data_IF_721866081515
#
_entry.id   IF_721866081515
#
_cell.length_a   1.000
_cell.length_b   1.000
_cell.length_c   1.000
_cell.angle_alpha   90.00
_cell.angle_beta   90.00
_cell.angle_gamma   90.00
#
_symmetry.space_group_name_H-M   'P 1'
#
loop_
_entity.id
_entity.type
_entity.pdbx_description
1 polymer ?
#
# COMPACT_ATOMS: atom_id res chain seq x y z
N UNK A 1 -43.47 -30.99 -51.45
CA UNK A 1 -42.64 -30.46 -52.15
C UNK A 1 -43.17 -30.36 -53.63
N UNK A 2 -43.68 -31.09 -54.58
CA UNK A 2 -44.42 -30.53 -55.71
C UNK A 2 -44.78 -29.55 -55.99
N UNK A 3 -46.12 -29.46 -55.15
CA UNK A 3 -46.98 -28.69 -54.94
C UNK A 3 -46.49 -27.14 -54.76
N UNK A 4 -45.10 -26.95 -53.87
CA UNK A 4 -44.31 -25.98 -53.58
C UNK A 4 -43.43 -25.27 -55.17
N UNK A 5 -42.44 -26.13 -55.32
CA UNK A 5 -42.30 -25.77 -56.42
C UNK A 5 -42.98 -25.37 -57.86
N UNK A 6 -44.01 -26.24 -58.17
CA UNK A 6 -44.55 -26.01 -59.48
C UNK A 6 -45.65 -24.27 -58.91
N UNK A 7 -45.70 -23.81 -57.45
CA UNK A 7 -46.17 -22.59 -57.20
C UNK A 7 -45.02 -21.23 -57.43
N UNK A 8 -43.88 -21.94 -57.60
CA UNK A 8 -42.75 -21.29 -57.67
C UNK A 8 -41.97 -20.79 -59.33
N UNK A 9 -42.53 -22.05 -60.06
CA UNK A 9 -42.16 -22.19 -61.24
C UNK A 9 -42.89 -21.15 -62.40
N UNK A 10 -44.45 -20.96 -61.31
CA UNK A 10 -45.50 -19.94 -62.43
C UNK A 10 -45.74 -18.75 -61.97
N UNK A 11 -44.72 -18.26 -60.77
CA UNK A 11 -44.94 -16.82 -60.46
C UNK A 11 -43.42 -16.39 -60.14
N UNK A 12 -43.30 -15.58 -61.07
CA UNK A 12 -41.78 -14.52 -60.79
C UNK A 12 -41.89 -13.71 -59.50
N UNK A 13 -43.28 -12.88 -58.83
CA UNK A 13 -43.29 -12.48 -58.06
C UNK A 13 -43.21 -13.02 -56.54
N UNK A 14 -43.63 -14.02 -56.64
CA UNK A 14 -43.20 -14.83 -55.36
C UNK A 14 -41.79 -15.31 -54.93
N UNK A 15 -41.02 -15.72 -56.09
CA UNK A 15 -39.64 -15.92 -56.16
C UNK A 15 -38.91 -14.71 -55.80
N UNK A 16 -39.39 -13.30 -56.77
CA UNK A 16 -38.73 -12.23 -55.90
C UNK A 16 -38.83 -11.88 -53.86
N UNK A 17 -40.06 -12.33 -53.93
CA UNK A 17 -40.19 -11.98 -52.43
C UNK A 17 -39.64 -12.83 -51.80
N UNK A 18 -39.33 -14.22 -52.30
CA UNK A 18 -38.49 -14.95 -51.23
C UNK A 18 -36.90 -15.00 -51.31
N UNK A 19 -36.61 -14.54 -52.80
CA UNK A 19 -35.07 -13.61 -52.44
C UNK A 19 -35.10 -12.82 -51.46
N UNK A 20 -36.18 -11.48 -51.85
CA UNK A 20 -35.39 -10.75 -51.00
C UNK A 20 -35.87 -10.91 -49.20
N UNK A 21 -36.78 -11.66 -49.00
CA UNK A 21 -37.00 -12.41 -47.96
C UNK A 21 -35.59 -13.21 -47.07
N UNK A 22 -34.88 -14.05 -47.85
CA UNK A 22 -33.68 -14.66 -47.38
C UNK A 22 -32.86 -14.04 -47.68
N UNK A 23 -32.40 -12.97 -48.22
CA UNK A 23 -30.86 -11.96 -48.21
C UNK A 23 -31.40 -10.75 -47.31
N UNK A 24 -32.58 -10.50 -46.69
CA UNK A 24 -32.91 -9.80 -45.64
C UNK A 24 -32.39 -10.58 -44.08
N UNK A 25 -32.74 -11.62 -44.35
CA UNK A 25 -32.86 -12.76 -43.22
C UNK A 25 -31.36 -13.01 -42.63
N UNK A 26 -30.48 -13.38 -44.38
CA UNK A 26 -29.10 -13.55 -44.10
C UNK A 26 -28.35 -12.47 -44.03
N UNK A 27 -28.67 -11.27 -44.25
CA UNK A 27 -28.14 -9.99 -44.15
C UNK A 27 -27.87 -9.76 -42.66
N UNK A 28 -29.45 -9.74 -41.82
CA UNK A 28 -29.79 -9.38 -40.53
C UNK A 28 -28.38 -10.30 -39.86
N UNK A 29 -28.55 -12.08 -39.54
CA UNK A 29 -28.11 -13.24 -39.28
C UNK A 29 -26.50 -12.48 -39.35
N UNK A 30 -26.15 -12.37 -40.15
CA UNK A 30 -24.49 -11.65 -40.44
C UNK A 30 -24.08 -10.31 -39.69
N UNK A 31 -25.01 -9.66 -39.68
CA UNK A 31 -25.37 -8.27 -38.84
C UNK A 31 -25.30 -8.49 -37.27
N UNK A 32 -25.58 -9.39 -36.86
CA UNK A 32 -25.97 -9.63 -35.43
C UNK A 32 -24.68 -10.74 -35.04
N UNK A 33 -24.35 -11.65 -35.64
CA UNK A 33 -22.97 -12.80 -35.90
C UNK A 33 -21.97 -10.97 -35.73
N UNK A 34 -21.63 -10.01 -36.55
CA UNK A 34 -20.84 -9.27 -36.62
C UNK A 34 -20.70 -8.09 -35.42
N UNK A 35 -21.85 -8.13 -34.96
CA UNK A 35 -21.87 -6.81 -33.48
C UNK A 35 -21.28 -7.67 -32.33
N UNK A 36 -21.59 -9.12 -32.31
CA UNK A 36 -21.73 -10.21 -31.13
C UNK A 36 -19.79 -10.50 -31.46
N UNK A 37 -19.32 -10.59 -32.22
CA UNK A 37 -17.84 -10.71 -32.82
C UNK A 37 -17.21 -9.97 -32.59
N UNK A 38 -17.40 -8.62 -32.92
CA UNK A 38 -16.69 -7.23 -32.45
C UNK A 38 -16.75 -7.37 -30.80
N UNK A 39 -18.17 -7.19 -30.11
CA UNK A 39 -18.43 -6.57 -28.68
C UNK A 39 -17.71 -7.47 -27.80
N UNK A 40 -17.25 -9.22 -28.27
CA UNK A 40 -16.20 -10.36 -28.04
C UNK A 40 -14.50 -9.84 -27.93
N UNK A 41 -14.39 -9.21 -29.27
CA UNK A 41 -13.13 -8.66 -28.79
C UNK A 41 -13.19 -7.07 -28.42
N UNK A 42 -13.41 -6.90 -28.57
CA UNK A 42 -13.69 -5.16 -28.02
C UNK A 42 -13.69 -5.51 -26.29
N UNK A 43 -13.81 -6.76 -25.19
CA UNK A 43 -13.78 -7.16 -24.15
C UNK A 43 -12.81 -7.71 -24.18
N UNK A 44 -12.00 -9.30 -24.93
CA UNK A 44 -11.11 -8.70 -25.14
C UNK A 44 -9.71 -7.88 -25.10
N UNK A 45 -9.66 -6.59 -25.69
CA UNK A 45 -8.72 -5.94 -26.04
C UNK A 45 -9.05 -5.01 -24.65
N UNK A 46 -9.59 -5.02 -24.15
CA UNK A 46 -9.97 -4.00 -23.17
C UNK A 46 -9.40 -4.67 -21.96
N UNK A 47 -9.59 -6.03 -21.94
CA UNK A 47 -9.33 -6.78 -20.77
C UNK A 47 -7.68 -7.09 -20.76
N UNK A 48 -7.05 -6.87 -22.05
CA UNK A 48 -5.45 -6.67 -22.27
C UNK A 48 -4.70 -5.26 -22.33
N UNK A 49 -6.09 -3.94 -22.46
CA UNK A 49 -5.38 -2.83 -22.37
C UNK A 49 -5.42 -2.83 -20.89
N UNK A 50 -6.60 -3.15 -19.67
CA UNK A 50 -6.10 -3.54 -18.53
C UNK A 50 -5.05 -3.98 -17.89
N UNK A 51 -4.40 -5.18 -18.25
CA UNK A 51 -3.65 -5.74 -18.21
C UNK A 51 -2.33 -5.33 -18.39
N UNK A 52 -2.20 -4.67 -19.59
CA UNK A 52 -0.85 -4.18 -19.85
C UNK A 52 -0.99 -2.85 -19.16
N UNK A 53 -1.44 -1.94 -18.81
CA UNK A 53 -1.36 -0.74 -17.94
C UNK A 53 -1.26 -1.40 -16.08
N UNK A 54 -1.36 -2.67 -15.60
CA UNK A 54 -1.59 -3.02 -14.47
C UNK A 54 0.02 -3.42 -14.33
N UNK A 55 0.51 -4.13 -15.11
CA UNK A 55 2.00 -4.67 -15.77
C UNK A 55 2.59 -3.32 -15.84
N UNK A 56 2.84 -3.00 -16.71
CA UNK A 56 3.66 -1.86 -17.41
C UNK A 56 3.99 -0.56 -16.52
N UNK A 57 2.81 -0.51 -15.39
CA UNK A 57 2.74 1.14 -14.52
C UNK A 57 2.50 0.78 -13.07
N UNK A 58 1.63 0.09 -12.53
CA UNK A 58 1.14 -0.10 -11.03
C UNK A 58 1.70 -1.09 -10.88
N UNK A 59 2.28 -2.31 -10.94
CA UNK A 59 3.35 -3.23 -10.40
C UNK A 59 4.54 -2.23 -9.94
N UNK A 60 5.58 -1.74 -11.07
CA UNK A 60 6.48 -0.94 -10.59
C UNK A 60 6.39 0.11 -9.83
N UNK A 61 5.29 0.64 -9.75
CA UNK A 61 5.38 2.00 -9.14
C UNK A 61 5.03 1.20 -7.60
N UNK A 62 4.37 0.50 -7.08
CA UNK A 62 3.92 -0.09 -6.01
C UNK A 62 5.25 -0.86 -5.88
N UNK A 63 6.36 -1.52 -6.65
CA UNK A 63 7.59 -2.36 -5.95
C UNK A 63 8.25 -0.65 -5.34
N UNK A 64 8.65 -0.03 -6.17
CA UNK A 64 9.25 1.69 -5.82
C UNK A 64 8.58 2.07 -3.99
N UNK A 65 7.63 1.76 -4.37
CA UNK A 65 6.85 2.50 -2.94
C UNK A 65 6.98 1.38 -1.66
N UNK A 66 7.68 0.18 -2.03
CA UNK A 66 7.30 -1.10 -1.21
C UNK A 66 8.92 -1.05 -0.66
N UNK A 67 10.01 -0.70 -2.10
CA UNK A 67 11.30 -0.54 -1.38
C UNK A 67 11.67 0.96 -0.22
N UNK A 68 10.76 1.69 -1.11
CA UNK A 68 10.74 3.48 0.03
C UNK A 68 10.40 3.28 1.35
N UNK A 69 9.17 2.33 1.58
CA UNK A 69 8.30 1.89 2.82
C UNK A 69 9.68 1.50 3.73
N UNK A 70 10.31 -0.05 3.17
CA UNK A 70 11.50 -0.84 3.58
C UNK A 70 12.87 0.03 4.08
N UNK A 71 12.99 1.22 3.21
CA UNK A 71 14.05 1.91 3.62
C UNK A 71 14.06 2.42 4.66
N UNK A 72 12.39 3.72 4.82
CA UNK A 72 12.16 4.88 5.78
C UNK A 72 12.05 3.79 7.48
N UNK A 73 11.17 2.60 7.19
CA UNK A 73 11.23 2.04 8.35
C UNK A 73 12.40 1.46 8.64
N UNK A 74 13.07 1.02 8.41
CA UNK A 74 14.56 0.58 8.58
C UNK A 74 15.35 1.72 9.12
N UNK A 75 15.51 2.74 8.71
CA UNK A 75 16.29 4.19 8.71
C UNK A 75 15.15 4.88 10.73
N UNK A 76 14.26 4.47 10.43
CA UNK A 76 13.44 4.72 12.03
C UNK A 76 13.76 4.31 12.68
N UNK A 77 13.83 2.95 12.93
CA UNK A 77 13.87 1.86 14.07
C UNK A 77 15.83 1.96 14.45
N UNK A 78 15.86 2.19 13.20
CA UNK A 78 17.20 2.22 13.89
C UNK A 78 18.22 3.63 14.37
N UNK A 79 17.68 4.63 13.96
CA UNK A 79 17.75 6.07 14.63
C UNK A 79 17.05 5.82 16.14
N UNK A 80 15.94 5.45 16.24
CA UNK A 80 15.38 5.07 17.23
C UNK A 80 15.91 4.05 18.84
N UNK A 81 16.96 3.05 18.04
CA UNK A 81 17.84 2.03 18.64
C UNK A 81 18.84 2.94 19.01
N UNK A 82 19.20 3.89 18.21
CA UNK A 82 20.72 4.60 18.86
C UNK A 82 20.06 5.50 19.75
N UNK A 83 19.49 6.35 19.52
CA UNK A 83 18.87 7.40 20.62
C UNK A 83 18.50 6.89 21.94
N UNK A 84 17.79 5.47 21.79
CA UNK A 84 17.57 4.62 22.79
C UNK A 84 19.08 4.64 23.74
N UNK A 85 19.98 4.13 22.80
CA UNK A 85 21.11 3.42 23.41
C UNK A 85 21.98 4.54 23.92
N UNK A 86 22.01 5.43 23.32
CA UNK A 86 22.38 6.99 23.79
C UNK A 86 22.51 6.99 25.31
N UNK A 87 20.57 7.51 25.06
CA UNK A 87 20.00 7.79 26.52
C UNK A 87 20.07 6.65 27.58
N UNK A 88 20.18 5.12 27.24
CA UNK A 88 20.39 4.31 28.08
C UNK A 88 21.95 3.98 28.68
N UNK A 89 23.04 4.20 28.03
CA UNK A 89 24.30 4.91 28.21
C UNK A 89 24.40 5.84 29.31
N UNK A 90 23.60 6.97 29.54
CA UNK A 90 23.73 7.98 29.90
C UNK A 90 22.86 8.02 30.81
N UNK A 91 21.58 7.56 31.25
CA UNK A 91 20.71 7.18 32.49
C UNK A 91 21.09 5.91 32.94
N UNK A 92 21.43 5.06 32.54
CA UNK A 92 21.13 3.82 33.25
C UNK A 92 22.80 2.67 33.85
N UNK A 93 24.26 4.22 33.17
CA UNK A 93 24.95 3.52 33.93
C UNK A 93 25.60 4.13 35.38
N UNK A 94 24.89 4.86 35.81
CA UNK A 94 25.34 5.04 36.82
C UNK A 94 26.59 6.04 37.28
N UNK A 95 26.88 6.64 36.20
CA UNK A 95 28.06 6.80 36.18
C UNK A 95 28.05 8.86 36.04
N UNK A 96 28.01 9.49 37.11
CA UNK A 96 28.29 11.27 37.19
C UNK A 96 29.26 11.43 36.10
N UNK A 97 28.61 11.47 34.29
CA UNK A 97 29.42 12.55 33.62
C UNK A 97 29.22 13.21 34.15
N UNK A 98 30.88 14.18 33.34
CA UNK A 98 30.81 15.66 33.09
C UNK A 98 29.67 16.67 32.46
N UNK A 99 29.39 18.00 32.96
CA UNK A 99 28.81 18.81 31.90
C UNK A 99 29.12 19.22 30.85
N UNK A 100 30.38 19.16 30.32
CA UNK A 100 30.79 18.99 29.27
C UNK A 100 29.96 17.97 28.09
N UNK A 101 30.17 16.83 28.55
CA UNK A 101 29.59 15.43 28.08
C UNK A 101 28.45 15.43 28.08
N UNK A 102 27.61 15.90 28.73
CA UNK A 102 25.82 16.05 28.86
C UNK A 102 25.63 16.88 27.48
N UNK A 103 26.29 17.83 27.32
CA UNK A 103 26.14 18.85 26.41
C UNK A 103 26.29 18.11 24.97
N UNK A 104 27.22 17.32 25.18
CA UNK A 104 27.63 16.22 23.68
C UNK A 104 26.45 15.79 23.63
N UNK A 105 26.37 14.70 24.57
CA UNK A 105 25.14 13.38 24.58
C UNK A 105 23.75 14.38 24.19
N UNK A 106 23.23 15.29 24.62
CA UNK A 106 22.51 15.70 24.48
C UNK A 106 22.04 16.85 23.54
N UNK A 107 22.73 16.97 22.90
CA UNK A 107 23.03 17.29 21.33
C UNK A 107 23.12 16.38 20.02
N UNK A 108 23.37 15.24 20.62
CA UNK A 108 23.69 13.63 19.99
C UNK A 108 22.20 13.10 19.83
N UNK A 109 21.72 13.38 20.77
CA UNK A 109 20.43 12.87 21.16
C UNK A 109 19.19 13.36 20.34
N UNK A 110 18.73 14.49 20.30
CA UNK A 110 18.47 15.97 20.46
C UNK A 110 18.35 15.91 18.32
N UNK A 111 19.31 15.65 18.15
CA UNK A 111 19.77 15.57 16.48
C UNK A 111 19.16 13.87 16.10
N UNK A 112 19.35 13.13 17.01
CA UNK A 112 18.62 11.66 16.31
C UNK A 112 17.02 11.80 16.37
N UNK A 113 16.36 12.33 17.66
CA UNK A 113 14.95 12.46 17.62
C UNK A 113 14.51 13.28 16.87
N UNK A 114 14.88 14.77 16.29
CA UNK A 114 14.23 15.56 14.95
C UNK A 114 14.52 14.67 14.28
N UNK A 115 15.20 13.92 13.70
CA UNK A 115 15.53 12.68 12.51
C UNK A 115 14.75 11.81 12.77
N UNK A 116 13.63 11.46 14.22
CA UNK A 116 12.98 10.32 14.21
C UNK A 116 11.64 10.99 14.27
N UNK A 117 11.31 12.28 14.26
CA UNK A 117 10.31 12.98 13.96
C UNK A 117 10.19 13.25 12.19
N UNK A 118 10.82 13.52 11.63
CA UNK A 118 10.92 13.88 10.15
C UNK A 118 10.75 12.10 9.50
N UNK A 119 11.01 11.28 9.81
CA UNK A 119 10.56 9.78 9.90
C UNK A 119 9.80 9.46 9.98
N UNK A 120 8.37 9.59 11.33
CA UNK A 120 7.67 9.35 11.56
C UNK A 120 6.58 9.88 10.60
N UNK A 121 7.12 11.78 10.41
CA UNK A 121 6.31 12.36 9.66
C UNK A 121 6.10 11.88 7.94
N UNK A 122 7.43 11.45 7.25
CA UNK A 122 7.62 10.60 6.11
C UNK A 122 7.10 9.67 6.20
N UNK A 123 6.77 8.48 7.10
CA UNK A 123 6.04 7.27 6.88
C UNK A 123 4.75 7.96 7.33
N UNK A 124 4.53 8.97 7.91
CA UNK A 124 2.58 9.07 8.26
C UNK A 124 2.02 9.79 6.76
N UNK A 125 2.61 9.85 5.94
CA UNK A 125 2.55 10.31 4.69
C UNK A 125 2.38 9.23 3.85
N UNK A 126 3.58 8.52 4.12
CA UNK A 126 3.71 7.49 2.89
C UNK A 126 2.60 5.72 3.28
N UNK A 127 2.04 5.94 4.34
CA UNK A 127 1.59 4.80 4.43
C UNK A 127 -0.26 4.68 4.71
N UNK A 128 -0.86 4.19 3.75
CA UNK A 128 -2.43 3.85 3.56
C UNK A 128 -3.17 3.99 4.97
N UNK A 129 -4.18 4.36 4.87
CA UNK A 129 -5.27 4.75 5.89
C UNK A 129 -6.43 4.07 5.65
N UNK A 130 -7.11 3.60 7.08
CA UNK A 130 -8.93 3.43 6.83
C UNK A 130 -9.81 4.51 6.40
N UNK A 131 -10.33 4.72 5.88
CA UNK A 131 -11.36 5.43 4.81
C UNK A 131 -12.47 5.03 6.04
N UNK A 132 -13.38 6.09 6.39
CA UNK A 132 -14.95 5.67 6.99
C UNK A 132 -16.03 5.95 5.72
N UNK A 133 -16.97 5.72 6.36
CA UNK A 133 -18.30 5.51 5.56
C UNK A 133 -18.72 4.34 5.18
N UNK A 134 -19.68 4.07 3.86
CA UNK A 134 -20.58 3.45 2.97
C UNK A 134 -19.01 2.10 2.10
N UNK A 135 -17.96 3.12 1.83
CA UNK A 135 -17.27 2.34 1.27
C UNK A 135 -15.95 2.26 2.32
N UNK A 136 -16.13 1.71 3.28
CA UNK A 136 -14.85 2.08 4.16
C UNK A 136 -13.49 0.92 3.97
N UNK A 137 -12.58 1.38 3.91
CA UNK A 137 -11.21 0.45 3.45
C UNK A 137 -10.63 0.31 4.58
N UNK A 138 -10.64 -1.16 5.05
CA UNK A 138 -9.47 -1.01 6.28
C UNK A 138 -8.27 -1.26 5.88
N UNK A 139 -7.28 -0.65 6.76
CA UNK A 139 -5.85 -0.56 6.68
C UNK A 139 -5.33 -1.02 8.04
N UNK A 140 -5.73 -1.81 8.73
CA UNK A 140 -5.46 -2.52 9.83
C UNK A 140 -4.16 -2.26 10.16
N UNK A 141 -2.98 -3.06 9.49
CA UNK A 141 -1.58 -2.97 9.80
C UNK A 141 -0.89 -1.45 9.77
N UNK A 142 -1.34 -0.90 8.34
CA UNK A 142 -0.54 0.68 7.88
C UNK A 142 -0.87 1.19 9.47
N UNK A 143 -2.82 1.20 10.14
CA UNK A 143 -3.07 2.17 11.16
C UNK A 143 -2.02 1.98 12.70
N UNK A 144 -2.26 0.34 12.87
CA UNK A 144 -1.78 -0.17 13.60
C UNK A 144 0.46 0.26 13.32
N UNK A 145 1.01 0.21 12.60
CA UNK A 145 1.91 0.87 12.23
C UNK A 145 2.35 2.19 12.89
N UNK A 146 1.08 2.72 12.17
CA UNK A 146 1.12 4.52 12.43
C UNK A 146 1.11 4.77 13.98
N UNK A 147 0.18 3.88 14.61
CA UNK A 147 0.16 4.21 16.29
C UNK A 147 1.95 3.70 16.79
N UNK A 148 2.15 2.75 16.37
CA UNK A 148 3.40 2.08 16.78
C UNK A 148 4.48 2.85 16.69
N UNK A 149 4.70 3.82 15.59
CA UNK A 149 5.46 4.89 15.31
C UNK A 149 5.18 6.17 16.28
N UNK A 150 3.97 6.74 16.65
CA UNK A 150 3.59 7.55 17.45
C UNK A 150 3.90 7.21 18.57
N UNK A 151 3.49 5.63 19.45
CA UNK A 151 3.82 5.19 20.32
C UNK A 151 5.41 5.33 20.88
N UNK A 152 6.00 5.39 19.40
CA UNK A 152 7.71 5.48 20.16
C UNK A 152 8.23 6.75 19.84
N UNK A 153 7.20 7.81 19.15
CA UNK A 153 7.89 9.18 19.46
C UNK A 153 7.83 9.58 20.94
N UNK A 154 6.26 9.26 20.94
CA UNK A 154 5.83 9.90 22.63
C UNK A 154 6.69 9.54 23.50
N UNK A 155 7.08 8.31 23.98
CA UNK A 155 7.95 7.87 24.36
C UNK A 155 9.51 8.59 24.63
N UNK A 156 9.76 9.15 23.37
CA UNK A 156 11.37 9.94 23.46
C UNK A 156 10.51 11.18 24.07
N UNK A 157 9.81 11.80 23.47
CA UNK A 157 9.00 13.05 24.19
C UNK A 157 8.76 13.20 25.72
N UNK A 158 8.44 12.14 26.46
CA UNK A 158 8.81 11.82 28.21
C UNK A 158 9.92 11.68 28.14
N UNK A 159 10.88 10.68 28.12
CA UNK A 159 12.20 11.07 28.11
C UNK A 159 12.71 12.41 28.07
N UNK A 160 12.76 13.33 27.40
CA UNK A 160 13.54 14.91 26.98
C UNK A 160 12.47 15.76 27.76
N UNK A 161 11.17 15.20 28.36
CA UNK A 161 10.33 16.17 29.62
C UNK A 161 11.07 16.08 31.01
N UNK A 162 11.72 14.69 31.05
CA UNK A 162 12.25 14.22 32.35
C UNK A 162 13.65 14.90 32.19
N UNK A 163 14.13 15.09 31.26
CA UNK A 163 15.56 15.95 31.14
C UNK A 163 15.69 16.87 31.78
N UNK A 164 14.15 17.83 30.64
CA UNK A 164 14.07 19.26 30.80
C UNK A 164 14.11 19.79 32.18
N UNK A 165 12.96 19.13 32.73
CA UNK A 165 12.88 18.90 34.82
C UNK A 165 13.73 18.60 34.95
N UNK A 166 15.05 18.32 34.81
CA UNK A 166 16.14 17.59 35.79
C UNK A 166 16.02 16.81 36.82
N UNK A 167 14.99 15.69 36.40
CA UNK A 167 14.36 14.35 37.10
C UNK A 167 15.13 13.54 37.65
N UNK A 168 15.46 13.45 38.49
CA UNK A 168 16.31 11.87 39.25
C UNK A 168 15.62 10.72 39.31
N UNK A 169 14.41 10.82 38.58
CA UNK A 169 13.62 9.48 38.95
C UNK A 169 14.33 8.20 37.76
N UNK A 170 15.34 7.56 37.79
CA UNK A 170 15.85 6.30 37.13
C UNK A 170 14.71 5.75 36.76
N UNK A 171 13.66 5.37 37.52
CA UNK A 171 12.78 4.09 37.63
C UNK A 171 11.60 4.37 36.78
N UNK A 172 11.57 6.23 36.35
CA UNK A 172 10.74 6.17 35.35
C UNK A 172 11.34 6.91 33.88
N UNK A 173 13.00 6.82 33.86
CA UNK A 173 13.40 6.69 32.67
C UNK A 173 13.21 5.09 32.04
N UNK A 174 13.96 3.80 32.62
CA UNK A 174 13.79 3.10 32.55
C UNK A 174 12.78 2.11 32.32
N UNK A 175 11.19 2.49 32.77
CA UNK A 175 10.11 2.23 32.26
C UNK A 175 9.56 2.78 31.01
N UNK A 176 10.58 4.42 30.56
CA UNK A 176 10.06 4.85 29.52
C UNK A 176 10.84 4.38 28.65
N UNK A 177 11.75 4.04 28.80
CA UNK A 177 12.91 3.32 27.95
C UNK A 177 12.64 1.76 27.24
N UNK A 178 11.60 1.17 28.14
CA UNK A 178 11.24 -0.13 27.84
C UNK A 178 9.74 -0.15 27.16
N UNK A 179 9.33 0.79 27.37
CA UNK A 179 8.46 1.51 26.68
C UNK A 179 8.47 1.79 25.39
N UNK A 180 9.39 2.27 24.97
CA UNK A 180 10.48 2.83 23.55
C UNK A 180 10.74 1.38 22.91
N UNK A 181 11.28 0.65 23.86
CA UNK A 181 11.87 -0.89 22.73
C UNK A 181 10.66 -1.66 22.52
N UNK A 182 9.82 -1.48 23.26
CA UNK A 182 8.20 -2.31 23.33
C UNK A 182 7.72 -1.81 22.14
N UNK A 183 7.66 -0.54 21.76
CA UNK A 183 7.23 0.17 20.85
C UNK A 183 8.10 -0.05 19.47
N UNK A 184 9.42 -0.05 19.00
CA UNK A 184 10.02 -0.34 18.25
C UNK A 184 9.89 -1.90 17.52
N UNK A 185 9.64 -2.64 18.56
CA UNK A 185 9.42 -4.09 18.01
C UNK A 185 8.38 -4.48 17.26
N UNK A 186 7.24 -3.43 18.16
CA UNK A 186 6.02 -3.71 17.13
C UNK A 186 6.09 -2.79 16.15
N UNK A 187 6.37 -1.63 15.88
CA UNK A 187 6.83 -0.87 14.52
C UNK A 187 7.40 -2.00 13.18
N UNK A 188 8.55 -3.27 14.13
CA UNK A 188 9.09 -3.84 13.38
C UNK A 188 8.53 -4.86 12.58
N UNK A 189 7.57 -5.90 13.60
CA UNK A 189 6.49 -6.40 13.57
C UNK A 189 4.89 -5.85 12.58
N UNK A 190 4.77 -5.10 12.69
CA UNK A 190 3.73 -4.44 11.91
C UNK A 190 4.01 -3.88 10.59
N UNK A 191 4.89 -3.67 10.18
CA UNK A 191 5.93 -3.28 8.71
C UNK A 191 5.85 -4.38 8.21
N UNK A 192 6.82 -5.77 8.95
CA UNK A 192 6.60 -6.59 8.21
C UNK A 192 5.27 -7.64 7.77
N UNK A 193 4.62 -7.72 8.46
CA UNK A 193 2.62 -8.02 8.21
C UNK A 193 2.71 -7.08 7.25
N UNK A 194 2.46 -5.66 7.29
CA UNK A 194 2.22 -4.80 5.76
C UNK A 194 2.74 -5.09 4.48
N UNK A 195 4.67 -5.27 4.69
CA UNK A 195 5.10 -5.18 3.48
C UNK A 195 4.91 -6.69 2.66
N UNK A 196 4.43 -7.71 3.57
CA UNK A 196 3.84 -9.16 3.55
C UNK A 196 2.72 -9.11 2.35
N UNK A 197 1.93 -8.48 3.17
CA UNK A 197 0.44 -7.87 2.04
C UNK A 197 0.38 -7.60 1.36
N UNK A 198 1.61 -6.54 1.40
CA UNK A 198 1.54 -5.31 -0.11
C UNK A 198 2.42 -6.17 -1.44
N UNK A 199 3.71 -7.15 -1.00
CA UNK A 199 4.50 -7.98 -1.77
C UNK A 199 3.73 -9.11 -2.49
N UNK A 200 2.73 -9.82 -1.59
CA UNK A 200 1.73 -11.04 -2.30
C UNK A 200 0.44 -10.12 -3.25
N UNK A 201 -0.19 -8.93 -3.35
CA UNK A 201 -0.86 -8.51 -4.05
C UNK A 201 0.34 -8.16 -5.10
N UNK A 202 1.55 -7.36 -4.97
CA UNK A 202 2.30 -7.22 -5.98
C UNK A 202 2.82 -8.33 -6.70
N UNK A 203 2.87 -9.24 -6.49
CA UNK A 203 3.36 -10.56 -7.06
C UNK A 203 2.35 -10.68 -7.69
N UNK A 204 1.11 -10.59 -7.36
CA UNK A 204 0.02 -11.11 -7.77
C UNK A 204 -0.47 -11.01 -9.53
N UNK A 205 0.07 -9.22 -8.77
CA UNK A 205 -0.93 -8.70 -10.28
C UNK A 205 0.04 -9.14 -11.77
N UNK A 206 1.62 -9.27 -11.04
CA UNK A 206 2.76 -9.86 -12.31
C UNK A 206 2.85 -11.63 -12.52
N UNK A 207 1.88 -12.02 -11.90
CA UNK A 207 1.83 -13.62 -12.23
C UNK A 207 -0.14 -13.70 -13.31
N UNK A 208 -0.39 -12.13 -13.41
CA UNK A 208 -1.96 -12.61 -14.37
C UNK A 208 -1.05 -12.44 -15.82
N UNK A 209 0.00 -11.94 -16.23
CA UNK A 209 0.91 -11.70 -17.69
C UNK A 209 0.82 -13.42 -18.26
#
# INVERSE_FOLDING_TARGET
MSNFINLLENNAGIIGILVTLSTTLGGIIVFIYNVIHESKKIKADKKKLKQQMITNNIAPMRQAWINDLRKNISDFNMTAKIARYELYKYFGSGQKSSDSELKIVEKKILKDYYKLNELAEYLNLLLPYSTEGENARKEEYADNLREAIKETIQGFDAIFDLLSNRSDDEASYIETANTINSSIEKVSDMAKKLLLQEWRVTKSLKELD
#
